data_IF_068739153508
#
_entry.id   IF_068739153508
#
_cell.length_a   1.000
_cell.length_b   1.000
_cell.length_c   1.000
_cell.angle_alpha   90.00
_cell.angle_beta   90.00
_cell.angle_gamma   90.00
#
_symmetry.space_group_name_H-M   'P 1'
#
loop_
_entity.id
_entity.type
_entity.pdbx_description
1 polymer ?
#
# COMPACT_ATOMS: atom_id res chain seq x y z
N UNK A 1 22.12 53.37 21.58
CA UNK A 1 22.12 52.56 20.44
C UNK A 1 22.07 51.24 21.02
N UNK A 2 21.33 50.18 20.62
CA UNK A 2 21.34 48.88 20.88
C UNK A 2 21.34 48.25 19.76
N UNK A 3 21.90 47.61 19.01
CA UNK A 3 22.32 46.64 18.11
C UNK A 3 21.00 45.38 17.95
N UNK A 4 20.77 45.15 17.26
CA UNK A 4 19.75 43.71 17.48
C UNK A 4 19.81 42.55 17.25
N UNK A 5 19.85 42.06 18.10
CA UNK A 5 19.95 40.28 18.28
C UNK A 5 19.65 39.74 16.84
N UNK A 6 20.44 39.12 16.56
CA UNK A 6 20.08 38.31 14.87
C UNK A 6 19.19 36.91 15.72
N UNK A 7 18.20 36.81 15.44
CA UNK A 7 17.42 36.06 16.18
C UNK A 7 17.53 34.55 15.06
N UNK A 8 17.93 33.36 15.70
CA UNK A 8 17.86 32.02 15.17
C UNK A 8 16.83 32.34 14.44
N UNK A 9 17.12 31.53 13.03
CA UNK A 9 15.87 30.69 12.78
C UNK A 9 14.98 29.86 13.61
N UNK A 10 13.23 30.35 13.44
CA UNK A 10 12.80 29.26 14.25
C UNK A 10 12.25 28.18 13.40
N UNK A 11 13.46 26.64 13.13
CA UNK A 11 12.92 25.39 12.61
C UNK A 11 11.09 25.10 12.92
N UNK A 12 10.45 25.39 11.85
CA UNK A 12 8.89 24.78 12.11
C UNK A 12 9.08 23.12 11.34
N UNK A 13 8.47 22.63 12.54
CA UNK A 13 8.57 21.26 12.03
C UNK A 13 6.72 20.78 11.86
N UNK A 14 6.56 20.44 10.98
CA UNK A 14 4.88 20.06 10.97
C UNK A 14 4.51 18.73 10.85
N UNK A 15 4.03 17.75 11.15
CA UNK A 15 4.07 16.27 11.35
C UNK A 15 2.50 16.01 11.13
N UNK A 16 2.48 14.91 10.31
CA UNK A 16 0.77 14.71 10.30
C UNK A 16 0.56 13.06 11.21
N UNK A 17 -0.55 13.41 12.06
CA UNK A 17 -0.44 12.00 12.69
C UNK A 17 -1.17 11.24 12.02
N UNK A 18 -0.99 9.73 11.91
CA UNK A 18 -1.58 9.00 11.10
C UNK A 18 -2.47 7.77 12.01
N UNK A 19 -3.31 7.91 11.17
CA UNK A 19 -5.26 6.32 11.80
C UNK A 19 -3.78 5.49 12.02
N UNK A 20 -4.28 4.45 13.22
CA UNK A 20 -3.24 3.51 13.05
C UNK A 20 -3.25 2.41 12.21
N UNK A 21 -4.73 2.57 11.44
CA UNK A 21 -4.74 1.49 10.21
C UNK A 21 -4.98 2.14 9.35
N UNK A 22 -3.97 3.05 8.54
CA UNK A 22 -4.42 3.58 7.00
C UNK A 22 -4.45 2.57 5.89
N UNK A 23 -5.33 2.36 5.24
CA UNK A 23 -5.72 1.43 4.25
C UNK A 23 -5.23 2.08 2.82
N UNK A 24 -5.69 3.20 2.65
CA UNK A 24 -5.77 3.39 1.40
C UNK A 24 -4.10 4.54 0.93
N UNK A 25 -3.94 4.81 -0.31
CA UNK A 25 -2.69 5.63 -0.60
C UNK A 25 -3.33 7.10 -0.43
N UNK A 26 -2.87 8.40 0.25
CA UNK A 26 -2.87 9.50 0.42
C UNK A 26 -2.62 10.46 -0.73
N UNK A 27 -1.75 9.93 -1.69
CA UNK A 27 -1.79 10.49 -3.42
C UNK A 27 -1.50 9.39 -4.22
N UNK A 28 -1.20 9.75 -5.49
CA UNK A 28 -1.19 9.16 -6.58
C UNK A 28 -0.11 7.70 -6.52
N UNK A 29 -0.89 6.70 -7.04
CA UNK A 29 -0.41 5.58 -7.46
C UNK A 29 -0.20 5.34 -8.35
N UNK A 30 1.28 5.26 -8.29
CA UNK A 30 2.56 5.14 -9.36
C UNK A 30 3.01 3.65 -9.46
N UNK A 31 3.15 3.15 -8.97
CA UNK A 31 3.51 1.09 -9.28
C UNK A 31 2.39 0.11 -8.29
N UNK A 32 2.07 -1.17 -9.41
CA UNK A 32 1.67 -2.10 -8.94
C UNK A 32 1.92 -3.02 -9.53
N UNK A 33 2.66 -3.89 -8.79
CA UNK A 33 3.04 -5.73 -8.68
C UNK A 33 1.56 -6.98 -8.44
N UNK A 34 1.51 -7.74 -8.96
CA UNK A 34 1.09 -8.50 -9.26
C UNK A 34 1.64 -10.26 -8.41
N UNK A 35 1.85 -10.86 -7.30
CA UNK A 35 2.27 -12.33 -7.90
C UNK A 35 0.89 -13.26 -7.65
N UNK A 36 1.37 -14.03 -8.21
CA UNK A 36 0.60 -15.24 -8.71
C UNK A 36 0.44 -16.60 -8.10
N UNK A 37 1.46 -16.32 -7.62
CA UNK A 37 2.12 -17.79 -6.17
C UNK A 37 1.46 -17.96 -5.20
N UNK A 38 1.44 -16.55 -4.86
CA UNK A 38 1.07 -16.12 -3.24
C UNK A 38 0.15 -15.39 -3.11
N UNK A 39 -0.88 -14.95 -4.37
CA UNK A 39 -1.80 -14.10 -4.06
C UNK A 39 -1.79 -12.94 -3.92
N UNK A 40 -0.51 -12.05 -3.82
CA UNK A 40 -0.01 -10.55 -3.23
C UNK A 40 -0.31 -9.72 -4.45
N UNK A 41 -0.77 -8.33 -3.95
CA UNK A 41 -0.66 -7.48 -4.42
C UNK A 41 -0.03 -6.28 -3.81
N UNK A 42 1.21 -5.90 -4.73
CA UNK A 42 1.92 -4.84 -4.17
C UNK A 42 1.41 -3.79 -5.11
N UNK A 43 0.95 -2.52 -4.35
CA UNK A 43 0.50 -0.98 -4.49
C UNK A 43 1.49 0.01 -4.47
N UNK A 44 1.91 1.30 -4.95
CA UNK A 44 3.13 2.24 -4.03
C UNK A 44 2.98 3.54 -4.96
N UNK A 45 3.41 4.73 -4.22
CA UNK A 45 2.81 5.96 -4.29
C UNK A 45 3.29 6.63 -4.05
N UNK A 46 3.15 7.78 -4.37
CA UNK A 46 3.54 9.10 -4.36
C UNK A 46 3.57 9.61 -2.40
N UNK A 47 2.86 8.82 -1.93
CA UNK A 47 2.88 8.74 -0.17
C UNK A 47 3.97 8.08 0.11
N UNK A 48 4.95 7.81 -0.64
CA UNK A 48 6.22 7.23 -0.37
C UNK A 48 5.78 5.51 0.58
N UNK A 49 4.48 5.38 0.92
CA UNK A 49 3.90 4.02 1.05
C UNK A 49 4.34 3.11 0.04
N UNK A 50 4.17 1.33 0.06
CA UNK A 50 4.73 0.47 -0.51
C UNK A 50 3.35 -0.15 0.64
N UNK A 51 2.38 -0.45 -0.27
CA UNK A 51 0.86 -1.66 0.61
C UNK A 51 0.62 -2.84 -0.12
N UNK A 52 0.72 -4.05 0.69
CA UNK A 52 0.41 -5.08 0.82
C UNK A 52 -0.57 -5.70 1.06
N UNK A 53 -1.31 -6.61 -0.02
CA UNK A 53 -2.65 -6.69 -0.18
C UNK A 53 -2.45 -8.52 -0.49
N UNK A 54 -3.85 -9.00 -0.01
CA UNK A 54 -4.16 -10.39 -0.32
C UNK A 54 -5.11 -10.48 -0.93
N UNK A 55 -5.11 -10.76 -2.45
CA UNK A 55 -6.06 -11.03 -3.69
C UNK A 55 -6.55 -12.45 -3.50
N UNK A 56 -8.34 -12.34 -2.88
CA UNK A 56 -8.39 -13.74 -3.50
C UNK A 56 -8.66 -14.18 -5.02
N UNK A 57 -8.13 -15.57 -5.31
CA UNK A 57 -7.70 -16.35 -6.20
C UNK A 57 -9.30 -16.13 -7.39
N UNK A 58 -9.40 -15.79 -8.35
CA UNK A 58 -10.30 -15.53 -9.20
C UNK A 58 -10.85 -17.14 -9.79
N UNK A 59 -10.48 -18.16 -9.54
CA UNK A 59 -10.06 -19.35 -9.74
C UNK A 59 -11.34 -20.07 -9.53
N UNK A 60 -11.79 -20.27 -7.82
CA UNK A 60 -13.20 -20.23 -6.85
C UNK A 60 -14.30 -19.65 -7.52
N UNK A 61 -15.66 -20.30 -7.88
CA UNK A 61 -16.79 -19.70 -8.76
C UNK A 61 -17.38 -18.60 -8.13
N UNK A 62 -17.01 -18.49 -7.03
CA UNK A 62 -17.33 -17.49 -6.02
C UNK A 62 -16.83 -15.97 -5.87
N UNK A 63 -15.64 -15.67 -6.53
CA UNK A 63 -14.68 -14.39 -7.51
C UNK A 63 -15.85 -13.61 -7.42
N UNK A 64 -16.96 -14.08 -8.43
CA UNK A 64 -18.17 -13.59 -9.33
C UNK A 64 -19.61 -14.48 -9.36
N UNK A 65 -20.28 -13.70 -8.54
CA UNK A 65 -21.70 -13.94 -8.13
C UNK A 65 -22.49 -14.20 -9.73
N UNK A 66 -22.28 -14.79 -10.39
CA UNK A 66 -23.17 -15.15 -11.88
C UNK A 66 -24.47 -15.89 -11.34
N UNK A 67 -25.21 -14.88 -10.56
CA UNK A 67 -26.48 -15.86 -10.21
C UNK A 67 -26.84 -16.81 -10.13
N UNK A 68 -27.05 -17.59 -9.22
CA UNK A 68 -28.07 -18.57 -9.31
C UNK A 68 -27.63 -19.63 -8.36
N UNK A 69 -28.50 -19.41 -7.31
CA UNK A 69 -28.55 -20.59 -6.29
C UNK A 69 -28.00 -21.69 -5.14
N UNK A 70 -28.21 -21.70 -4.12
CA UNK A 70 -28.13 -22.72 -3.52
C UNK A 70 -27.06 -22.85 -2.36
N UNK A 71 -27.53 -22.50 -0.49
CA UNK A 71 -27.26 -23.65 0.21
C UNK A 71 -25.55 -24.09 0.28
N UNK A 72 -24.28 -22.90 0.81
CA UNK A 72 -24.01 -23.86 1.50
C UNK A 72 -23.43 -22.79 2.58
N UNK A 73 -23.46 -23.94 3.93
CA UNK A 73 -23.59 -23.01 5.13
C UNK A 73 -21.95 -23.14 5.56
N UNK A 74 -20.89 -22.30 5.25
CA UNK A 74 -19.48 -22.57 5.16
C UNK A 74 -19.09 -20.98 4.75
N UNK A 75 -18.41 -19.99 5.69
CA UNK A 75 -18.25 -18.81 5.59
C UNK A 75 -17.89 -18.18 4.37
N UNK A 76 -18.73 -17.93 3.25
CA UNK A 76 -18.07 -17.39 2.23
C UNK A 76 -16.64 -17.00 2.20
N UNK A 77 -16.12 -16.93 1.23
CA UNK A 77 -14.74 -16.77 0.53
C UNK A 77 -14.84 -14.98 0.96
N UNK A 78 -13.80 -14.39 1.45
CA UNK A 78 -13.63 -12.85 1.27
C UNK A 78 -13.50 -12.72 -0.20
N UNK A 79 -14.75 -11.98 -0.95
CA UNK A 79 -15.15 -11.05 -2.26
C UNK A 79 -13.60 -10.04 -2.53
N UNK A 80 -13.12 -9.07 -1.33
CA UNK A 80 -12.68 -8.20 -1.50
C UNK A 80 -10.87 -8.50 -1.10
N UNK A 81 -10.05 -7.82 -1.97
CA UNK A 81 -8.51 -7.71 -1.25
C UNK A 81 -8.16 -6.92 -0.19
N UNK A 82 -8.04 -8.06 0.92
CA UNK A 82 -7.80 -7.82 1.94
C UNK A 82 -5.92 -7.11 2.29
N UNK A 83 -6.17 -5.87 3.34
CA UNK A 83 -4.83 -5.35 3.26
C UNK A 83 -4.26 -5.96 4.41
N UNK A 84 -2.71 -6.63 4.24
CA UNK A 84 -1.90 -7.36 4.67
C UNK A 84 -0.68 -6.19 5.85
N UNK A 85 -0.35 -5.01 5.04
CA UNK A 85 0.93 -4.82 5.98
C UNK A 85 0.96 -3.07 4.72
N UNK A 86 1.58 -2.30 5.25
CA UNK A 86 2.36 -1.21 4.52
C UNK A 86 3.96 -1.00 5.19
N UNK A 87 4.37 -0.85 4.04
CA UNK A 87 6.10 -0.68 3.92
C UNK A 87 6.42 1.15 4.11
N UNK A 88 6.56 1.61 5.23
CA UNK A 88 6.40 2.98 4.87
C UNK A 88 7.76 3.80 5.34
N UNK A 89 8.98 2.72 5.14
CA UNK A 89 10.35 3.66 5.24
C UNK A 89 10.71 4.51 4.65
N UNK A 90 10.30 4.74 2.80
CA UNK A 90 10.35 5.50 2.28
C UNK A 90 10.32 6.86 2.38
N UNK A 91 11.48 7.29 1.69
CA UNK A 91 11.53 8.92 1.89
C UNK A 91 11.43 9.75 0.89
N UNK A 92 11.03 8.68 -0.31
CA UNK A 92 10.78 9.79 -1.11
C UNK A 92 9.60 9.10 -2.43
N UNK A 93 9.35 9.49 -3.18
CA UNK A 93 8.05 8.92 -4.47
C UNK A 93 8.69 7.48 -4.88
N UNK A 94 7.99 6.97 -4.74
CA UNK A 94 8.42 5.70 -5.91
C UNK A 94 7.68 5.65 -7.08
N UNK A 95 8.48 5.18 -8.14
CA UNK A 95 8.37 5.53 -9.86
C UNK A 95 7.92 4.09 -10.16
N UNK A 96 8.70 3.13 -9.92
CA UNK A 96 8.64 1.81 -10.62
C UNK A 96 8.74 0.34 -9.21
N UNK A 97 8.78 -0.47 -9.40
CA UNK A 97 8.64 -1.60 -8.47
C UNK A 97 8.71 -2.97 -9.25
N UNK A 98 9.76 -3.69 -9.29
CA UNK A 98 10.04 -5.28 -9.38
C UNK A 98 9.53 -5.94 -8.46
N UNK A 99 9.12 -6.63 -8.70
CA UNK A 99 9.34 -8.11 -7.66
C UNK A 99 10.28 -9.75 -8.07
N UNK A 100 10.88 -9.69 -7.43
CA UNK A 100 11.90 -10.55 -7.13
C UNK A 100 11.63 -11.67 -6.50
N UNK A 101 12.15 -13.08 -6.79
CA UNK A 101 12.22 -13.96 -5.97
C UNK A 101 10.50 -14.39 -5.47
N UNK A 102 9.72 -14.95 -6.31
CA UNK A 102 8.23 -15.27 -5.94
C UNK A 102 7.96 -14.06 -4.87
N UNK A 103 7.93 -12.77 -5.07
CA UNK A 103 6.76 -12.07 -4.18
C UNK A 103 8.11 -11.71 -3.05
N UNK A 104 9.22 -11.87 -2.60
CA UNK A 104 9.87 -12.19 -1.86
C UNK A 104 10.82 -10.90 -1.55
N UNK A 105 11.13 -9.91 -2.44
CA UNK A 105 11.86 -8.82 -2.46
C UNK A 105 11.10 -7.68 -3.56
N UNK A 106 10.66 -6.52 -3.09
CA UNK A 106 10.25 -5.66 -4.20
C UNK A 106 11.80 -4.65 -4.16
N UNK A 107 12.54 -4.41 -5.05
CA UNK A 107 13.34 -3.58 -5.47
C UNK A 107 12.97 -2.26 -6.30
N UNK A 108 13.07 -1.12 -5.66
CA UNK A 108 12.25 0.42 -5.93
C UNK A 108 13.81 1.32 -6.66
N UNK A 109 13.09 2.00 -7.72
CA UNK A 109 13.83 3.16 -8.35
C UNK A 109 13.59 4.42 -7.71
N UNK A 110 14.53 4.79 -6.60
CA UNK A 110 14.70 5.92 -6.29
C UNK A 110 15.29 7.02 -7.72
N UNK A 111 14.74 8.10 -7.93
CA UNK A 111 14.81 9.09 -8.62
C UNK A 111 15.18 10.43 -8.17
#
# INVERSE_FOLDING_TARGET
MATNGSGKPKMKVSFIIRDENEHRHRAAVSALQYDASTGRLFSAGNDTIIRLWKVPLAGTKEAWPSSRNGTTSGTAPPQHATFIQAMEHHTDWINDMILCCNGRFCEFWEG
#
